data_IF_339989088574
#
_entry.id   IF_339989088574
#
_cell.length_a   1.000
_cell.length_b   1.000
_cell.length_c   1.000
_cell.angle_alpha   90.00
_cell.angle_beta   90.00
_cell.angle_gamma   90.00
#
_symmetry.space_group_name_H-M   'P 1'
#
loop_
_entity.id
_entity.type
_entity.pdbx_description
1 polymer ?
#
# COMPACT_ATOMS: atom_id res chain seq x y z
N UNK A 1 -10.59 40.52 -13.96
CA UNK A 1 -10.95 40.03 -12.93
C UNK A 1 -11.00 38.48 -12.92
N UNK A 2 -11.47 37.82 -13.92
CA UNK A 2 -11.69 36.39 -14.47
C UNK A 2 -10.17 35.56 -14.27
N UNK A 3 -9.60 36.35 -14.73
CA UNK A 3 -7.61 35.64 -15.20
C UNK A 3 -6.88 35.87 -13.09
N UNK A 4 -7.29 36.46 -12.60
CA UNK A 4 -6.84 36.64 -11.58
C UNK A 4 -6.79 35.48 -10.41
N UNK A 5 -8.33 35.14 -10.48
CA UNK A 5 -8.89 33.82 -10.03
C UNK A 5 -8.56 32.76 -10.10
N UNK A 6 -7.92 32.68 -11.56
CA UNK A 6 -7.43 31.41 -11.80
C UNK A 6 -5.82 30.99 -11.62
N UNK A 7 -5.67 32.22 -11.53
CA UNK A 7 -4.07 32.10 -10.69
C UNK A 7 -3.90 31.63 -9.73
N UNK A 8 -4.45 32.19 -8.85
CA UNK A 8 -5.03 31.87 -7.48
C UNK A 8 -5.03 30.49 -7.00
N UNK A 9 -6.06 30.03 -7.83
CA UNK A 9 -6.83 28.41 -8.02
C UNK A 9 -5.35 27.63 -8.32
N UNK A 10 -4.39 28.28 -9.56
CA UNK A 10 -3.53 27.14 -9.91
C UNK A 10 -2.47 27.44 -8.24
N UNK A 11 -2.19 28.47 -8.22
CA UNK A 11 -0.97 28.21 -6.81
C UNK A 11 -1.70 27.45 -5.74
N UNK A 12 -3.08 27.79 -4.87
CA UNK A 12 -3.46 26.83 -3.66
C UNK A 12 -3.45 25.70 -4.21
N UNK A 13 -3.69 24.97 -5.44
CA UNK A 13 -3.19 23.50 -5.91
C UNK A 13 -1.96 22.98 -5.94
N UNK A 14 -0.86 23.98 -6.05
CA UNK A 14 0.79 23.93 -5.89
C UNK A 14 0.72 23.61 -4.60
N UNK A 15 0.04 24.32 -3.50
CA UNK A 15 0.79 24.49 -2.05
C UNK A 15 -0.23 23.51 -1.49
N UNK A 16 -0.96 22.62 -2.18
CA UNK A 16 -1.52 21.22 -1.30
C UNK A 16 -0.78 20.13 -1.32
N UNK A 17 0.14 19.93 -2.37
CA UNK A 17 1.42 19.05 -2.01
C UNK A 17 2.03 18.60 -0.94
N UNK A 18 1.96 17.81 -0.25
CA UNK A 18 2.81 17.38 0.99
C UNK A 18 4.30 17.29 0.48
N UNK A 19 5.04 17.98 1.76
CA UNK A 19 6.59 18.00 1.27
C UNK A 19 7.07 16.43 1.10
N UNK A 20 8.17 16.11 0.22
CA UNK A 20 8.40 14.70 0.48
C UNK A 20 9.33 15.22 1.19
N UNK A 21 10.38 13.93 1.75
CA UNK A 21 11.82 13.95 2.76
C UNK A 21 12.77 14.59 2.38
N UNK A 22 12.71 14.39 0.74
CA UNK A 22 14.05 15.40 0.16
C UNK A 22 13.68 16.64 -0.28
N UNK A 23 12.61 17.01 0.05
CA UNK A 23 11.86 18.62 -0.31
C UNK A 23 11.95 19.22 1.23
N UNK A 24 12.04 18.49 2.50
CA UNK A 24 12.29 19.19 3.99
C UNK A 24 14.34 18.68 3.83
N UNK A 25 15.10 18.19 3.09
CA UNK A 25 16.71 18.82 3.41
C UNK A 25 16.99 17.10 3.87
N UNK A 26 15.92 15.93 4.04
CA UNK A 26 16.86 14.64 4.10
C UNK A 26 17.68 14.14 3.06
N UNK A 27 18.31 13.75 3.53
CA UNK A 27 19.82 13.50 2.78
C UNK A 27 19.42 11.80 2.45
N UNK A 28 19.29 11.44 0.86
CA UNK A 28 19.30 10.26 0.81
C UNK A 28 20.45 9.69 -0.60
N UNK A 29 20.71 8.61 -0.60
CA UNK A 29 21.68 7.82 -1.34
C UNK A 29 21.27 7.81 -2.87
N UNK A 30 21.98 8.27 -4.01
CA UNK A 30 21.44 8.03 -5.40
C UNK A 30 20.75 8.83 -5.94
N UNK A 31 20.36 9.21 -7.38
CA UNK A 31 19.63 9.90 -7.92
C UNK A 31 18.59 9.39 -7.70
N UNK A 32 17.36 10.53 -7.53
CA UNK A 32 15.90 9.80 -8.03
C UNK A 32 15.54 10.11 -9.44
N UNK A 33 14.67 8.68 -9.49
CA UNK A 33 13.57 9.11 -10.98
C UNK A 33 12.79 10.45 -10.95
N UNK A 34 11.82 10.39 -12.27
CA UNK A 34 11.17 11.22 -12.36
C UNK A 34 9.87 11.81 -11.22
N UNK A 35 9.27 10.83 -10.69
CA UNK A 35 8.79 10.56 -9.84
C UNK A 35 9.36 10.21 -7.95
N UNK A 36 10.61 10.52 -7.89
CA UNK A 36 11.17 10.09 -6.98
C UNK A 36 10.34 9.22 -6.39
N UNK A 37 9.61 8.02 -6.38
CA UNK A 37 8.80 6.92 -5.73
C UNK A 37 9.30 5.39 -7.07
N UNK A 38 8.47 4.03 -6.59
CA UNK A 38 7.94 2.91 -6.63
C UNK A 38 8.12 2.63 -8.26
N UNK A 39 7.02 3.70 -8.87
CA UNK A 39 6.70 3.81 -9.94
C UNK A 39 7.48 4.17 -11.21
N UNK A 40 8.47 4.91 -10.72
CA UNK A 40 9.27 5.26 -11.54
C UNK A 40 10.08 3.97 -12.34
N UNK A 41 10.00 3.21 -11.96
CA UNK A 41 10.24 1.17 -12.60
C UNK A 41 8.89 1.16 -12.93
N UNK A 42 9.32 1.25 -14.17
CA UNK A 42 8.25 1.00 -15.23
C UNK A 42 7.45 -0.32 -15.36
N UNK A 43 5.83 -0.12 -15.32
CA UNK A 43 4.78 -0.70 -15.01
C UNK A 43 4.29 -1.28 -13.47
N UNK A 44 5.24 -0.55 -12.54
CA UNK A 44 4.96 -0.53 -11.25
C UNK A 44 3.75 0.37 -11.43
N UNK A 45 2.83 -0.51 -10.25
CA UNK A 45 1.69 0.51 -9.67
C UNK A 45 1.26 0.38 -8.39
N UNK A 46 1.20 1.32 -7.58
CA UNK A 46 1.08 1.68 -6.19
C UNK A 46 -0.03 2.04 -6.51
N UNK A 47 -0.88 2.03 -5.01
CA UNK A 47 -2.08 2.82 -4.45
C UNK A 47 -2.56 2.32 -3.10
N UNK A 48 -2.97 3.41 -2.41
CA UNK A 48 -3.39 3.66 -1.01
C UNK A 48 -4.60 3.71 -0.91
N UNK A 49 -5.21 3.48 0.52
CA UNK A 49 -6.17 3.52 1.46
C UNK A 49 -5.74 4.23 2.65
N UNK A 50 -5.34 5.32 2.83
CA UNK A 50 -5.42 5.95 4.19
C UNK A 50 -6.49 6.26 4.93
N UNK A 51 -6.73 6.19 6.55
CA UNK A 51 -7.53 6.22 7.30
C UNK A 51 -7.11 7.00 8.67
N UNK A 52 -7.85 8.18 8.28
CA UNK A 52 -7.60 9.27 9.19
C UNK A 52 -9.14 9.40 9.62
N UNK A 53 -9.00 9.41 11.02
CA UNK A 53 -10.51 10.32 12.22
C UNK A 53 -10.19 10.27 13.54
N UNK A 54 -10.63 11.28 14.32
CA UNK A 54 -10.23 11.54 15.46
C UNK A 54 -9.24 12.41 15.76
N UNK A 55 -8.50 12.25 17.41
CA UNK A 55 -7.58 12.94 17.71
C UNK A 55 -8.01 12.78 19.09
N UNK A 56 -6.77 13.30 19.95
CA UNK A 56 -7.07 13.21 21.59
C UNK A 56 -6.66 12.06 21.84
N UNK A 57 -6.44 11.59 23.01
CA UNK A 57 -6.22 10.13 23.96
C UNK A 57 -6.73 8.80 23.37
N UNK A 58 -5.92 8.21 22.79
CA UNK A 58 -6.10 6.50 22.03
C UNK A 58 -6.96 6.06 23.37
N UNK A 59 -8.46 5.80 22.73
CA UNK A 59 -9.14 4.73 22.79
C UNK A 59 -9.66 3.64 22.21
N UNK A 60 -9.45 2.06 22.81
CA UNK A 60 -9.33 0.86 21.88
C UNK A 60 -11.19 1.24 21.55
N UNK A 61 -11.03 1.02 20.33
CA UNK A 61 -12.73 0.79 19.56
C UNK A 61 -12.73 2.43 19.18
N UNK A 62 -12.66 3.73 19.50
CA UNK A 62 -12.63 4.88 18.93
C UNK A 62 -11.79 5.71 18.06
N UNK A 63 -10.36 5.05 18.61
CA UNK A 63 -9.29 5.89 17.97
C UNK A 63 -8.23 7.09 19.02
N UNK A 64 -7.64 8.26 18.28
CA UNK A 64 -7.55 8.38 17.00
C UNK A 64 -7.04 7.13 16.22
N UNK A 65 -7.66 7.33 14.63
CA UNK A 65 -7.21 6.11 13.68
C UNK A 65 -6.14 7.22 12.52
N UNK A 66 -4.87 6.63 12.82
CA UNK A 66 -3.68 6.60 11.69
C UNK A 66 -3.11 5.62 10.98
N UNK A 67 -3.95 5.14 10.10
CA UNK A 67 -3.65 3.83 9.32
C UNK A 67 -4.07 3.80 8.07
N UNK A 68 -3.77 2.67 7.19
CA UNK A 68 -4.09 2.52 5.95
C UNK A 68 -3.55 0.99 5.49
N UNK A 69 -3.98 1.06 4.09
CA UNK A 69 -3.20 0.16 3.27
C UNK A 69 -2.80 0.55 2.04
N UNK A 70 -1.44 0.13 1.50
CA UNK A 70 -0.53 0.45 0.21
C UNK A 70 -0.93 -1.14 -0.77
N UNK A 71 -1.11 -1.27 -1.44
CA UNK A 71 -1.11 -2.22 -2.99
C UNK A 71 0.07 -1.74 -3.81
N UNK A 72 1.25 -2.97 -3.91
CA UNK A 72 2.20 -2.62 -4.98
C UNK A 72 1.55 -3.64 -6.09
N UNK A 73 1.97 -3.51 -7.31
CA UNK A 73 2.08 -3.96 -8.29
C UNK A 73 3.03 -4.05 -9.29
N UNK A 74 4.08 -4.94 -9.03
CA UNK A 74 5.20 -4.83 -9.48
C UNK A 74 5.09 -5.01 -11.19
N UNK A 75 4.42 -5.43 -12.12
CA UNK A 75 3.81 -5.36 -13.59
C UNK A 75 2.28 -4.89 -13.41
N UNK A 76 1.98 -4.63 -12.85
CA UNK A 76 0.18 -3.99 -13.12
C UNK A 76 -0.62 -4.76 -12.45
N UNK A 77 -1.71 -4.48 -12.27
CA UNK A 77 -3.06 -5.33 -12.21
C UNK A 77 -3.06 -6.57 -13.22
N UNK A 78 -2.46 -7.17 -13.32
CA UNK A 78 -2.65 -8.44 -14.23
C UNK A 78 -2.21 -9.51 -13.82
N UNK A 79 -2.41 -10.73 -13.79
CA UNK A 79 -1.50 -11.80 -13.03
C UNK A 79 -0.20 -12.31 -14.45
N UNK A 80 0.83 -12.04 -13.82
CA UNK A 80 2.25 -11.83 -14.55
C UNK A 80 3.39 -12.06 -13.14
N UNK A 81 3.88 -13.00 -13.05
CA UNK A 81 4.98 -13.66 -11.76
C UNK A 81 6.00 -12.82 -12.02
N UNK A 82 6.73 -12.71 -11.07
CA UNK A 82 7.83 -11.90 -10.88
C UNK A 82 8.95 -12.41 -10.14
N UNK A 83 10.27 -12.38 -10.69
CA UNK A 83 11.18 -13.34 -9.25
C UNK A 83 11.06 -12.15 -8.40
N UNK A 84 10.96 -13.15 -7.23
CA UNK A 84 11.66 -12.54 -6.05
C UNK A 84 12.19 -13.29 -4.82
N UNK A 85 12.73 -12.61 -3.71
CA UNK A 85 13.23 -13.35 -2.50
C UNK A 85 12.62 -12.11 -1.87
N UNK A 86 12.81 -12.69 -0.73
CA UNK A 86 12.68 -12.15 1.07
C UNK A 86 13.82 -12.50 1.62
N UNK A 87 13.44 -11.21 3.01
CA UNK A 87 14.62 -11.44 4.13
C UNK A 87 14.71 -10.83 5.03
N UNK A 88 14.78 -11.81 5.84
CA UNK A 88 14.57 -11.57 7.58
C UNK A 88 15.03 -10.44 8.06
N UNK A 89 15.06 -9.15 8.67
CA UNK A 89 16.02 -8.26 9.43
C UNK A 89 16.09 -8.94 10.63
N UNK A 90 15.29 -9.12 11.39
CA UNK A 90 14.74 -10.32 12.60
C UNK A 90 13.30 -11.09 12.59
N UNK A 91 13.06 -11.31 13.44
CA UNK A 91 11.91 -12.33 13.95
C UNK A 91 10.74 -11.35 14.85
N UNK A 92 10.91 -9.83 14.60
CA UNK A 92 10.12 -8.98 15.46
C UNK A 92 8.88 -8.27 14.25
N UNK A 93 8.37 -9.19 13.60
CA UNK A 93 7.63 -8.74 12.29
C UNK A 93 7.05 -9.98 11.64
N UNK A 94 5.97 -9.56 10.71
CA UNK A 94 5.09 -10.46 9.87
C UNK A 94 5.57 -9.59 8.76
N UNK A 95 5.16 -10.98 8.00
CA UNK A 95 5.53 -11.14 6.44
C UNK A 95 4.38 -12.40 6.05
N UNK A 96 3.33 -12.02 4.89
CA UNK A 96 2.56 -13.69 4.50
C UNK A 96 3.39 -13.77 3.27
N UNK A 97 2.93 -15.13 2.87
CA UNK A 97 3.63 -15.82 1.29
C UNK A 97 4.73 -16.03 1.68
N UNK A 98 5.35 -15.85 2.37
CA UNK A 98 6.91 -15.59 2.41
C UNK A 98 7.75 -16.94 1.99
N UNK A 99 7.10 -18.38 2.42
CA UNK A 99 7.19 -19.82 2.60
C UNK A 99 7.07 -20.38 0.98
N UNK A 100 6.11 -19.59 -0.21
CA UNK A 100 5.63 -19.89 -1.31
C UNK A 100 6.68 -19.08 -2.19
N UNK A 101 7.26 -17.78 -1.86
CA UNK A 101 8.38 -17.38 -2.45
C UNK A 101 9.71 -17.78 -2.47
N UNK A 102 10.02 -18.97 -1.17
CA UNK A 102 10.99 -19.35 -1.25
C UNK A 102 10.95 -20.80 -1.80
N UNK A 103 9.76 -21.59 -1.90
CA UNK A 103 9.67 -22.47 -2.23
C UNK A 103 9.77 -22.39 -4.09
N UNK A 104 8.68 -21.25 -4.51
CA UNK A 104 8.70 -21.07 -6.21
C UNK A 104 10.13 -19.98 -7.20
N UNK A 105 10.11 -19.01 -5.88
CA UNK A 105 11.13 -18.24 -6.59
C UNK A 105 10.65 -17.25 -7.10
N UNK A 106 9.06 -16.90 -6.83
CA UNK A 106 8.24 -16.37 -7.57
C UNK A 106 7.26 -15.14 -6.82
N UNK A 107 7.15 -14.45 -6.85
CA UNK A 107 5.87 -13.26 -6.61
C UNK A 107 4.91 -13.25 -7.55
N UNK A 108 3.80 -13.50 -7.19
CA UNK A 108 2.28 -14.06 -7.65
C UNK A 108 1.52 -13.20 -7.47
N UNK A 109 1.29 -12.29 -6.54
CA UNK A 109 0.33 -11.59 -5.84
C UNK A 109 0.85 -10.38 -5.74
N UNK A 110 -0.05 -9.12 -5.55
CA UNK A 110 0.60 -7.62 -5.16
C UNK A 110 1.31 -7.61 -3.38
N UNK A 111 2.11 -6.94 -3.24
CA UNK A 111 2.53 -6.47 -2.17
C UNK A 111 1.90 -5.88 -1.40
N UNK A 112 1.01 -6.01 -0.24
CA UNK A 112 0.09 -5.13 0.60
C UNK A 112 0.95 -5.03 1.70
N UNK A 113 0.82 -3.72 2.47
CA UNK A 113 1.59 -2.96 3.35
C UNK A 113 0.25 -3.03 4.33
N UNK A 114 0.17 -2.83 5.68
CA UNK A 114 -0.23 -2.53 6.66
C UNK A 114 -0.09 -2.37 7.85
N UNK A 115 -0.89 -2.09 9.07
CA UNK A 115 -0.53 -2.38 10.48
C UNK A 115 -0.60 -3.63 11.16
N UNK A 116 0.27 -3.60 12.07
CA UNK A 116 0.40 -5.03 12.74
C UNK A 116 -0.40 -6.10 12.72
N UNK A 117 -1.73 -5.73 13.45
CA UNK A 117 -2.86 -6.16 13.48
C UNK A 117 -3.60 -6.31 12.56
N UNK A 118 -3.52 -5.67 11.72
CA UNK A 118 -4.20 -5.77 10.10
C UNK A 118 -3.99 -6.79 8.83
N UNK A 119 -2.83 -7.48 9.23
CA UNK A 119 -2.57 -8.45 7.92
C UNK A 119 -3.00 -9.63 8.04
N UNK A 120 -4.26 -9.79 8.79
CA UNK A 120 -4.71 -11.24 8.34
C UNK A 120 -6.14 -10.18 7.47
N UNK A 121 -7.05 -9.36 7.81
CA UNK A 121 -7.96 -8.87 7.01
C UNK A 121 -7.29 -8.63 5.63
N UNK A 122 -6.29 -7.94 6.02
CA UNK A 122 -5.92 -7.68 4.35
C UNK A 122 -5.22 -8.89 3.58
N UNK A 123 -4.62 -10.01 4.16
CA UNK A 123 -4.82 -11.14 3.43
C UNK A 123 -5.70 -11.75 3.32
N UNK A 124 -6.82 -11.81 3.84
CA UNK A 124 -8.32 -12.66 3.77
C UNK A 124 -8.80 -12.03 2.21
N UNK A 125 -8.61 -10.48 2.34
CA UNK A 125 -9.05 -9.69 1.44
C UNK A 125 -8.86 -9.50 0.04
N UNK A 126 -7.11 -10.00 0.00
CA UNK A 126 -6.38 -10.24 -1.51
C UNK A 126 -7.32 -11.20 -2.25
N UNK A 127 -7.41 -12.40 -0.82
CA UNK A 127 -7.51 -13.48 -1.47
C UNK A 127 -9.41 -13.75 -2.03
N UNK A 128 -10.08 -12.79 -1.44
CA UNK A 128 -11.57 -12.69 -1.87
C UNK A 128 -11.71 -11.74 -3.36
N UNK A 129 -10.53 -10.59 -3.71
CA UNK A 129 -10.39 -9.68 -4.51
C UNK A 129 -9.76 -10.83 -5.41
N UNK A 130 -8.93 -11.69 -5.33
CA UNK A 130 -8.96 -12.68 -6.60
C UNK A 130 -10.04 -13.52 -6.93
N UNK A 131 -10.84 -13.93 -6.17
CA UNK A 131 -12.15 -14.71 -7.02
C UNK A 131 -12.79 -13.74 -7.45
N UNK A 132 -13.21 -12.49 -6.94
CA UNK A 132 -14.58 -11.60 -7.69
C UNK A 132 -13.77 -11.11 -9.07
N UNK A 133 -12.36 -11.31 -9.01
CA UNK A 133 -11.61 -10.30 -10.29
C UNK A 133 -11.50 -11.78 -10.75
N UNK A 134 -11.33 -12.68 -11.00
CA UNK A 134 -11.23 -13.52 -11.58
C UNK A 134 -9.50 -13.73 -11.74
N UNK A 135 -8.52 -13.30 -11.22
CA UNK A 135 -7.20 -12.76 -11.13
C UNK A 135 -6.11 -13.79 -12.00
N UNK A 136 -6.63 -14.81 -12.26
CA UNK A 136 -5.83 -15.60 -12.80
C UNK A 136 -6.49 -16.19 -13.88
N UNK A 137 -7.28 -15.49 -14.70
CA UNK A 137 -8.02 -15.70 -15.98
C UNK A 137 -8.55 -17.09 -16.21
N UNK A 138 -8.59 -17.84 -15.22
CA UNK A 138 -8.85 -19.38 -15.87
C UNK A 138 -9.95 -20.03 -15.03
N UNK A 139 -11.34 -21.00 -14.71
CA UNK A 139 -12.42 -21.47 -14.06
C UNK A 139 -11.51 -22.38 -13.19
N UNK A 140 -10.57 -22.16 -13.29
CA UNK A 140 -9.96 -23.88 -12.39
C UNK A 140 -9.66 -23.58 -11.32
N UNK A 141 -9.67 -24.42 -9.59
CA UNK A 141 -9.16 -24.16 -8.23
C UNK A 141 -8.18 -23.54 -8.59
N UNK A 142 -7.57 -22.93 -7.89
CA UNK A 142 -6.50 -21.98 -7.38
C UNK A 142 -5.87 -21.83 -6.45
N UNK A 143 -4.68 -22.35 -5.73
CA UNK A 143 -4.30 -21.51 -4.23
C UNK A 143 -3.25 -20.59 -4.67
N UNK A 144 -3.36 -19.73 -3.71
CA UNK A 144 -2.62 -18.32 -4.02
C UNK A 144 -1.94 -18.02 -1.94
N UNK A 145 -0.78 -17.77 -1.89
CA UNK A 145 -0.31 -16.98 -1.03
C UNK A 145 0.03 -15.27 -1.18
N UNK A 146 -1.02 -14.67 -0.82
CA UNK A 146 -1.17 -13.17 -0.18
C UNK A 146 0.64 -12.79 0.27
N UNK A 147 1.15 -11.63 -0.04
CA UNK A 147 1.97 -11.34 0.19
C UNK A 147 1.48 -10.05 0.97
N UNK A 148 2.00 -10.08 2.23
CA UNK A 148 1.19 -8.64 3.24
C UNK A 148 2.35 -8.64 4.34
N UNK A 149 2.98 -7.44 4.31
CA UNK A 149 4.04 -6.61 5.70
C UNK A 149 3.45 -5.92 6.56
N UNK A 150 3.98 -6.18 8.09
CA UNK A 150 3.36 -5.31 8.62
C UNK A 150 4.49 -3.92 8.74
N UNK A 151 3.76 -3.12 9.03
CA UNK A 151 4.10 -2.05 10.09
C UNK A 151 3.64 -1.83 11.29
N UNK A 152 4.69 -1.41 12.32
CA UNK A 152 3.67 -0.65 13.56
C UNK A 152 3.22 0.80 13.56
N UNK A 153 2.20 0.83 13.63
CA UNK A 153 1.54 2.48 13.41
C UNK A 153 0.76 2.59 15.27
N UNK A 154 1.07 1.92 15.81
CA UNK A 154 0.21 2.37 17.22
C UNK A 154 0.85 3.24 17.98
N UNK A 155 1.86 3.52 18.09
CA UNK A 155 2.17 5.28 18.57
C UNK A 155 0.86 6.52 17.79
N UNK A 156 0.34 6.06 16.87
CA UNK A 156 -0.61 6.86 16.11
C UNK A 156 -1.51 7.07 16.00
N UNK A 157 -1.64 5.57 15.99
CA UNK A 157 -3.17 5.00 15.77
C UNK A 157 -3.68 3.85 16.99
N UNK A 158 -4.85 3.88 17.13
CA UNK A 158 -5.39 3.37 17.88
C UNK A 158 -5.60 1.74 17.14
N UNK A 159 -4.30 0.80 17.24
CA UNK A 159 -3.81 -0.30 16.24
C UNK A 159 -4.93 -1.04 17.11
N UNK A 160 -5.65 -1.35 17.98
CA UNK A 160 -6.49 -2.41 18.66
C UNK A 160 -7.66 -2.12 18.55
N UNK A 161 -8.32 -1.38 17.97
CA UNK A 161 -9.57 -0.89 17.04
C UNK A 161 -9.82 -1.40 15.99
N UNK A 162 -8.69 -1.98 15.00
CA UNK A 162 -9.22 -3.13 14.05
C UNK A 162 -9.50 -2.26 13.07
N UNK A 163 -9.82 -0.69 12.75
CA UNK A 163 -9.92 0.25 12.06
C UNK A 163 -9.59 -0.54 10.42
N UNK A 164 -8.79 -1.00 10.22
CA UNK A 164 -8.68 -1.35 8.81
C UNK A 164 -9.78 -3.05 8.19
N UNK A 165 -10.90 -2.66 7.26
CA UNK A 165 -11.77 -3.25 6.77
C UNK A 165 -11.61 -3.95 5.20
N UNK A 166 -11.81 -4.79 5.07
CA UNK A 166 -11.71 -5.49 3.18
C UNK A 166 -11.83 -4.39 2.21
N UNK A 167 -13.22 -3.84 2.36
CA UNK A 167 -12.95 -2.38 1.51
C UNK A 167 -12.15 -1.10 1.48
N UNK A 168 -11.20 -1.05 2.90
CA UNK A 168 -9.99 -0.41 2.38
C UNK A 168 -9.18 -1.17 1.42
N UNK A 169 -8.78 -2.45 1.60
CA UNK A 169 -7.81 -2.98 0.87
C UNK A 169 -8.21 -3.41 -0.86
N UNK A 170 -10.25 -3.06 -0.95
CA UNK A 170 -9.80 -3.13 -2.66
C UNK A 170 -10.00 -1.72 -2.81
N UNK A 171 -10.37 -0.80 -2.24
CA UNK A 171 -9.83 0.60 -2.66
C UNK A 171 -8.24 0.80 -2.82
N UNK A 172 -7.65 0.49 -1.81
CA UNK A 172 -5.87 0.35 -2.27
C UNK A 172 -5.30 -0.10 -3.60
N UNK A 173 -6.02 -0.94 -3.72
CA UNK A 173 -6.12 -2.21 -4.98
C UNK A 173 -6.43 -1.40 -6.26
N UNK A 174 -7.71 -0.98 -6.06
CA UNK A 174 -8.10 0.04 -7.12
C UNK A 174 -7.87 1.32 -7.72
N UNK A 175 -6.76 2.11 -6.74
CA UNK A 175 -6.38 3.39 -6.58
C UNK A 175 -4.78 2.90 -6.94
N UNK A 176 -4.60 2.01 -7.17
CA UNK A 176 -3.28 1.71 -7.61
C UNK A 176 -3.07 1.70 -9.23
N UNK A 177 -2.21 2.94 -9.44
CA UNK A 177 -1.67 3.28 -10.86
C UNK A 177 -0.37 3.57 -10.99
N UNK A 178 0.31 3.87 -11.99
CA UNK A 178 1.61 4.62 -12.27
C UNK A 178 1.43 5.74 -11.77
N UNK A 179 2.73 6.15 -11.69
CA UNK A 179 2.99 7.79 -11.31
C UNK A 179 2.73 8.04 -9.57
N UNK A 180 3.40 9.16 -9.70
CA UNK A 180 3.41 9.94 -8.17
C UNK A 180 1.76 9.23 -7.17
N UNK A 181 1.60 8.88 -6.12
CA UNK A 181 0.87 8.00 -5.57
C UNK A 181 0.95 8.97 -3.94
#
# INVERSE_FOLDING_TARGET
MKKIAIIILVFSIALCQKPRARDLGVQFEGVPGKFNAITDVKGAEVGHRTIISGSGKNIIGKGPVRTGVTAIFPRGKKFNPVYANWYSLNGNGEMTGTTWITESGFLETPIMITNTNSVGVVRDAVLKWFVDTNWYGNDDWWYTYPVVGETYDGFLNDIYGFHVQEQHVYEAINNASPGPV
#
